data_IF_307005369432
#
_entry.id   IF_307005369432
#
_cell.length_a   1.000
_cell.length_b   1.000
_cell.length_c   1.000
_cell.angle_alpha   90.00
_cell.angle_beta   90.00
_cell.angle_gamma   90.00
#
_symmetry.space_group_name_H-M   'P 1'
#
loop_
_entity.id
_entity.type
_entity.pdbx_description
1 polymer ?
#
# COMPACT_ATOMS: atom_id res chain seq x y z
N UNK A 1 4.49 50.69 14.86
CA UNK A 1 5.50 49.38 14.86
C UNK A 1 4.53 48.15 14.37
N UNK A 2 5.42 47.62 13.66
CA UNK A 2 5.14 46.22 12.85
C UNK A 2 4.87 45.15 13.63
N UNK A 3 3.88 44.60 13.38
CA UNK A 3 4.27 42.80 13.78
C UNK A 3 5.09 42.00 12.60
N UNK A 4 5.65 41.42 12.71
CA UNK A 4 5.85 40.52 11.68
C UNK A 4 5.18 38.54 11.81
N UNK A 5 4.58 38.41 11.32
CA UNK A 5 4.08 36.81 11.12
C UNK A 5 5.14 36.17 10.73
N UNK A 6 4.76 34.78 11.41
CA UNK A 6 5.80 33.81 11.37
C UNK A 6 5.36 32.36 10.15
N UNK A 7 5.90 32.30 9.41
CA UNK A 7 6.35 31.41 8.36
C UNK A 7 6.64 30.55 8.51
N UNK A 8 6.81 29.02 8.32
CA UNK A 8 6.69 27.76 8.70
C UNK A 8 8.42 27.65 8.31
N UNK A 9 9.50 26.88 8.78
CA UNK A 9 10.59 26.52 8.93
C UNK A 9 10.65 25.65 7.49
N UNK A 10 11.20 26.59 5.98
CA UNK A 10 11.88 25.84 5.01
C UNK A 10 13.14 25.24 5.58
N UNK A 11 13.23 23.77 5.84
CA UNK A 11 14.03 22.78 5.68
C UNK A 11 14.57 22.70 4.61
N UNK A 12 15.89 23.28 4.39
CA UNK A 12 16.92 22.37 3.47
C UNK A 12 17.22 21.36 2.99
N UNK A 13 16.65 21.13 1.51
CA UNK A 13 17.24 19.99 1.22
C UNK A 13 18.40 18.73 1.91
N UNK A 14 19.06 19.71 2.02
CA UNK A 14 20.49 19.43 2.38
C UNK A 14 19.76 18.42 3.99
N UNK A 15 19.28 19.05 4.79
CA UNK A 15 18.64 18.14 5.82
C UNK A 15 17.67 16.90 5.94
N UNK A 16 17.54 16.88 4.65
CA UNK A 16 16.46 15.39 4.64
C UNK A 16 18.23 14.45 3.57
N UNK A 17 19.10 15.19 3.21
CA UNK A 17 19.97 13.98 2.60
C UNK A 17 21.29 13.62 3.47
N UNK A 18 21.53 14.53 4.82
CA UNK A 18 22.13 14.37 6.36
C UNK A 18 21.16 12.95 6.79
N UNK A 19 19.78 13.24 6.40
CA UNK A 19 18.97 12.01 7.44
C UNK A 19 18.77 10.56 6.56
N UNK A 20 18.72 10.82 5.20
CA UNK A 20 19.16 9.92 4.31
C UNK A 20 20.43 9.24 4.11
N UNK A 21 21.71 9.86 4.85
CA UNK A 21 22.87 9.41 5.11
C UNK A 21 22.75 8.60 6.13
N UNK A 22 22.38 9.09 7.10
CA UNK A 22 22.30 8.36 8.05
C UNK A 22 21.40 6.73 8.54
N UNK A 23 20.82 6.39 7.24
CA UNK A 23 20.31 5.09 6.94
C UNK A 23 20.80 4.73 5.97
N UNK A 24 21.58 5.08 5.19
CA UNK A 24 22.81 3.91 4.88
C UNK A 24 23.70 3.35 5.97
N UNK A 25 23.26 1.64 5.72
CA UNK A 25 24.45 1.00 6.30
C UNK A 25 26.16 1.04 5.24
N UNK A 26 26.34 2.12 5.97
CA UNK A 26 28.07 2.40 5.03
C UNK A 26 29.06 2.69 6.02
N UNK A 27 29.99 2.03 5.97
CA UNK A 27 31.21 2.38 6.89
C UNK A 27 31.65 3.78 6.95
N UNK A 28 31.72 4.36 8.23
CA UNK A 28 32.02 5.69 8.10
C UNK A 28 33.71 6.06 7.51
N UNK A 29 33.80 7.11 7.06
CA UNK A 29 35.41 7.40 6.25
C UNK A 29 36.56 7.59 7.31
N UNK A 30 37.27 6.29 7.24
CA UNK A 30 38.54 5.93 8.39
C UNK A 30 37.94 4.63 8.55
N UNK A 31 37.31 3.90 8.82
CA UNK A 31 37.08 2.55 8.90
C UNK A 31 37.76 1.28 7.66
N UNK A 32 38.47 0.56 8.86
CA UNK A 32 39.01 -0.82 7.62
C UNK A 32 38.31 -1.77 8.20
N UNK A 33 36.89 -1.87 8.65
CA UNK A 33 35.97 -3.31 8.80
C UNK A 33 36.08 -3.54 6.64
N UNK A 34 36.08 -4.76 6.79
CA UNK A 34 35.82 -5.41 5.35
C UNK A 34 34.32 -4.89 5.25
N UNK A 35 34.19 -4.03 4.16
CA UNK A 35 32.67 -4.12 3.74
C UNK A 35 31.77 -4.94 3.74
N UNK A 36 30.26 -4.98 4.46
CA UNK A 36 29.41 -6.18 4.58
C UNK A 36 29.69 -6.61 3.06
N UNK A 37 29.56 -8.17 2.86
CA UNK A 37 29.20 -8.41 1.56
C UNK A 37 27.58 -7.84 1.33
N UNK A 38 27.39 -7.50 0.60
CA UNK A 38 25.68 -7.49 0.55
C UNK A 38 25.01 -8.53 -0.46
N UNK A 39 25.61 -9.78 -0.92
CA UNK A 39 25.64 -10.74 -1.39
C UNK A 39 25.60 -11.83 0.13
N UNK A 40 26.37 -11.72 1.24
CA UNK A 40 25.89 -12.71 2.26
C UNK A 40 24.85 -11.98 3.30
N UNK A 41 24.36 -11.02 3.11
CA UNK A 41 23.09 -10.45 3.54
C UNK A 41 22.33 -11.03 3.33
N UNK A 42 21.17 -11.44 4.11
CA UNK A 42 19.91 -12.31 4.23
C UNK A 42 19.15 -11.31 3.34
N UNK A 43 19.11 -12.09 1.96
CA UNK A 43 18.02 -11.14 1.04
C UNK A 43 16.64 -12.00 1.42
N UNK A 44 15.37 -11.56 1.22
CA UNK A 44 14.34 -12.12 1.21
C UNK A 44 13.88 -12.97 0.79
N UNK A 45 14.01 -14.31 1.00
CA UNK A 45 14.58 -15.74 0.50
C UNK A 45 13.24 -15.63 -0.84
N UNK A 46 13.35 -16.08 -2.02
CA UNK A 46 13.06 -16.78 -2.74
C UNK A 46 12.57 -18.21 -2.12
N UNK A 47 11.26 -18.06 -1.18
CA UNK A 47 11.10 -19.16 -0.68
C UNK A 47 10.72 -18.80 0.64
N UNK A 48 10.98 -17.54 1.29
CA UNK A 48 10.00 -17.41 2.67
C UNK A 48 9.01 -17.34 2.33
N UNK A 49 8.09 -18.28 2.23
CA UNK A 49 6.83 -18.64 2.78
C UNK A 49 6.71 -18.26 4.23
N UNK A 50 6.23 -16.87 4.66
CA UNK A 50 5.91 -16.88 6.07
C UNK A 50 4.96 -17.71 6.44
N UNK A 51 5.03 -18.43 7.18
CA UNK A 51 4.53 -19.54 7.99
C UNK A 51 3.19 -19.30 8.01
N UNK A 52 2.25 -20.20 6.91
CA UNK A 52 1.20 -19.66 6.94
C UNK A 52 0.10 -19.94 7.95
N UNK A 53 0.63 -20.31 9.26
CA UNK A 53 0.28 -19.99 11.25
C UNK A 53 -0.16 -18.46 10.91
N UNK A 54 0.78 -17.31 10.24
CA UNK A 54 0.11 -15.80 10.48
C UNK A 54 -1.31 -15.31 9.78
N UNK A 55 -1.41 -15.91 8.69
CA UNK A 55 -2.59 -16.16 7.85
C UNK A 55 -3.60 -16.41 8.60
N UNK A 56 -2.93 -17.83 8.89
CA UNK A 56 -4.33 -18.54 9.91
C UNK A 56 -4.42 -17.82 10.82
N UNK A 57 -4.31 -16.97 11.68
CA UNK A 57 -3.66 -16.32 13.05
C UNK A 57 -4.90 -15.28 12.64
N UNK A 58 -4.63 -14.30 11.55
CA UNK A 58 -4.92 -13.32 10.97
C UNK A 58 -5.65 -13.11 9.85
N UNK A 59 -6.59 -14.16 9.56
CA UNK A 59 -7.24 -14.12 8.19
C UNK A 59 -8.08 -12.53 7.57
N UNK A 60 -8.30 -11.86 8.65
CA UNK A 60 -8.45 -10.33 7.96
C UNK A 60 -7.38 -9.55 7.63
N UNK A 61 -6.51 -10.06 7.89
CA UNK A 61 -4.89 -9.00 7.49
C UNK A 61 -4.96 -9.37 5.65
N UNK A 62 -3.86 -8.16 4.84
CA UNK A 62 -3.61 -8.53 3.95
C UNK A 62 -2.49 -9.70 3.72
N UNK A 63 -2.59 -10.11 2.42
CA UNK A 63 -1.33 -11.10 1.56
C UNK A 63 -0.34 -10.43 2.32
N UNK A 64 0.94 -11.34 2.20
CA UNK A 64 2.21 -10.66 2.66
C UNK A 64 2.23 -10.25 1.11
N UNK A 65 2.47 -10.57 -0.02
CA UNK A 65 2.63 -10.33 -1.54
C UNK A 65 1.86 -8.68 -1.58
N UNK A 66 1.45 -8.06 -0.96
CA UNK A 66 1.05 -6.72 -0.98
C UNK A 66 1.19 -6.04 -0.23
N UNK A 67 1.83 -5.98 0.97
CA UNK A 67 2.50 -5.06 2.44
C UNK A 67 3.19 -6.35 3.25
N UNK A 68 4.57 -6.27 3.25
CA UNK A 68 5.09 -6.47 4.27
C UNK A 68 5.91 -5.62 5.56
N UNK A 69 6.19 -5.61 6.44
CA UNK A 69 6.90 -5.11 7.27
C UNK A 69 8.19 -5.51 7.83
N UNK A 70 9.06 -4.85 8.51
CA UNK A 70 10.20 -4.97 8.47
C UNK A 70 10.25 -5.96 10.10
N UNK A 71 9.28 -6.00 10.50
CA UNK A 71 8.88 -6.46 12.16
C UNK A 71 7.13 -6.75 12.07
N UNK A 72 6.92 -8.29 12.42
CA UNK A 72 5.65 -8.30 12.75
C UNK A 72 5.10 -7.92 14.38
N UNK A 73 5.64 -7.42 14.82
CA UNK A 73 5.24 -6.92 16.29
C UNK A 73 5.86 -5.11 16.77
N UNK A 74 5.34 -4.35 16.52
CA UNK A 74 5.12 -3.11 16.64
C UNK A 74 5.68 -2.97 18.40
N UNK A 75 6.88 -2.26 18.78
CA UNK A 75 7.42 -2.35 19.64
C UNK A 75 6.49 -1.50 20.75
N UNK A 76 6.18 -1.54 21.94
CA UNK A 76 4.88 -0.60 22.67
C UNK A 76 5.64 -0.01 23.41
N UNK A 77 6.85 0.50 23.51
CA UNK A 77 6.90 1.80 24.32
C UNK A 77 8.61 2.09 23.48
N UNK A 78 9.35 3.77 23.76
CA UNK A 78 9.92 4.38 23.23
C UNK A 78 11.28 3.71 23.59
N UNK A 79 11.52 3.01 25.17
CA UNK A 79 12.47 2.91 25.36
C UNK A 79 13.36 1.17 24.83
N UNK A 80 11.79 0.26 24.40
CA UNK A 80 12.29 -1.02 23.26
C UNK A 80 13.00 0.14 21.88
N UNK A 81 12.06 0.87 21.33
CA UNK A 81 12.56 1.34 20.32
C UNK A 81 13.65 1.74 20.54
N UNK A 82 14.42 2.41 21.66
CA UNK A 82 15.84 3.17 21.46
C UNK A 82 16.58 1.74 22.31
N UNK A 83 16.68 0.73 22.45
CA UNK A 83 17.21 -0.35 22.81
C UNK A 83 17.74 -1.13 21.40
N UNK A 84 16.35 -1.68 20.87
CA UNK A 84 17.22 -2.59 19.63
C UNK A 84 16.99 -1.98 18.03
N UNK A 85 16.75 -0.15 18.42
CA UNK A 85 17.62 0.36 16.75
C UNK A 85 16.69 -0.30 15.60
N UNK A 86 15.42 -1.14 15.89
CA UNK A 86 15.11 -1.90 14.76
C UNK A 86 14.46 -1.22 13.76
N UNK A 87 14.94 -1.19 12.46
CA UNK A 87 14.26 -0.10 11.28
C UNK A 87 12.80 -0.33 11.13
N UNK A 88 12.15 0.91 11.13
CA UNK A 88 10.53 0.09 10.78
C UNK A 88 10.39 0.37 9.37
N UNK A 89 9.54 0.00 8.77
CA UNK A 89 9.61 -0.05 7.49
C UNK A 89 8.91 -0.93 6.37
N UNK A 90 8.34 -0.35 5.63
CA UNK A 90 6.97 -1.63 5.09
C UNK A 90 7.58 -1.59 3.57
N UNK A 91 7.27 -3.22 2.87
CA UNK A 91 7.63 -3.18 1.32
C UNK A 91 6.52 -3.14 0.84
N UNK A 92 6.17 -2.19 0.16
CA UNK A 92 3.99 -2.18 -0.42
C UNK A 92 4.23 -2.53 -1.88
N UNK A 93 3.38 -3.25 -1.98
CA UNK A 93 3.16 -3.67 -3.70
C UNK A 93 1.96 -3.70 -4.08
N UNK A 94 0.77 -3.37 -4.20
CA UNK A 94 -0.27 -2.90 -4.48
C UNK A 94 -1.14 -3.33 -5.47
N UNK A 95 -0.70 -4.15 -6.35
CA UNK A 95 -0.73 -4.06 -7.56
C UNK A 95 0.19 -6.24 -7.89
N UNK A 96 0.36 -6.08 -7.14
CA UNK A 96 1.36 -7.91 -6.89
C UNK A 96 0.06 -8.76 -7.13
N UNK A 97 0.59 -9.96 -8.12
CA UNK A 97 -0.16 -10.72 -8.52
C UNK A 97 -0.77 -11.32 -7.42
N UNK A 98 -2.14 -11.77 -7.32
CA UNK A 98 -2.74 -12.50 -6.46
C UNK A 98 -2.53 -13.57 -6.30
N UNK A 99 -2.68 -14.55 -4.77
CA UNK A 99 -2.49 -15.48 -5.05
C UNK A 99 -3.17 -16.48 -5.69
N UNK A 100 -2.77 -18.04 -6.32
CA UNK A 100 -3.60 -18.39 -7.50
C UNK A 100 -5.35 -19.19 -6.41
N UNK A 101 -6.11 -18.75 -6.83
CA UNK A 101 -7.45 -19.26 -7.21
C UNK A 101 -8.02 -18.15 -6.09
N UNK A 102 -7.46 -17.02 -5.35
CA UNK A 102 -7.79 -15.81 -4.84
C UNK A 102 -8.05 -14.58 -5.80
N UNK A 103 -9.07 -14.02 -5.84
CA UNK A 103 -9.37 -12.82 -6.47
C UNK A 103 -9.75 -11.90 -5.20
N UNK A 104 -9.24 -10.85 -5.78
CA UNK A 104 -9.63 -9.36 -4.55
C UNK A 104 -10.98 -8.90 -4.57
N UNK A 105 -11.91 -8.93 -4.17
CA UNK A 105 -13.01 -8.60 -4.18
C UNK A 105 -13.23 -6.67 -4.42
N UNK A 106 -13.89 -6.61 -5.42
CA UNK A 106 -14.88 -5.53 -6.09
C UNK A 106 -15.64 -4.93 -5.37
N UNK A 107 -16.02 -4.12 -4.62
CA UNK A 107 -17.14 -3.76 -4.16
C UNK A 107 -17.54 -2.33 -4.24
N UNK A 108 -18.90 -2.02 -5.28
CA UNK A 108 -19.77 -1.09 -5.31
C UNK A 108 -20.41 -0.31 -3.83
N UNK A 109 -20.30 0.43 -3.66
CA UNK A 109 -20.95 1.53 -2.74
C UNK A 109 -22.28 1.98 -3.49
N UNK A 110 -22.21 2.13 -4.76
CA UNK A 110 -23.13 3.01 -5.39
C UNK A 110 -23.17 4.39 -5.31
N UNK A 111 -24.69 4.51 -4.97
CA UNK A 111 -25.31 5.44 -4.05
C UNK A 111 -25.06 5.91 -2.60
N UNK A 112 -24.48 5.22 -1.87
CA UNK A 112 -24.23 5.20 -1.10
C UNK A 112 -22.28 5.85 -0.53
N UNK A 113 -21.99 6.14 -1.52
CA UNK A 113 -20.80 6.21 -1.39
C UNK A 113 -19.50 5.67 -0.87
N UNK A 114 -18.29 5.28 -0.97
CA UNK A 114 -17.05 4.98 0.14
C UNK A 114 -17.34 5.24 1.24
N UNK A 115 -18.01 4.52 2.75
CA UNK A 115 -17.52 4.44 3.87
C UNK A 115 -16.38 4.84 4.41
N UNK A 116 -16.07 5.84 4.98
CA UNK A 116 -14.76 6.04 5.41
C UNK A 116 -14.89 7.10 6.95
N UNK A 117 -13.76 7.21 7.92
CA UNK A 117 -13.75 8.33 8.99
C UNK A 117 -13.95 9.22 8.55
N UNK A 118 -14.57 10.01 8.64
CA UNK A 118 -14.50 11.45 8.92
C UNK A 118 -13.76 12.35 9.16
N UNK A 119 -13.02 11.96 10.15
CA UNK A 119 -12.02 12.66 10.81
C UNK A 119 -10.60 12.04 9.92
N UNK A 120 -10.01 10.71 9.92
CA UNK A 120 -8.63 10.25 9.62
C UNK A 120 -8.87 10.10 8.11
N UNK A 121 -9.97 10.03 7.81
CA UNK A 121 -10.58 9.46 6.00
C UNK A 121 -10.19 7.77 5.99
N UNK A 122 -9.39 7.14 6.81
CA UNK A 122 -10.09 5.39 6.62
C UNK A 122 -10.70 5.36 6.03
N UNK A 123 -10.65 4.07 5.35
CA UNK A 123 -11.87 3.07 5.13
C UNK A 123 -12.10 2.62 6.13
N UNK A 124 -13.80 2.23 5.67
CA UNK A 124 -14.26 0.81 6.76
C UNK A 124 -13.68 -0.61 6.06
N UNK A 125 -13.63 -1.08 7.40
CA UNK A 125 -12.32 -2.27 7.51
C UNK A 125 -12.70 -3.56 8.40
N UNK A 126 -12.34 -4.42 8.17
CA UNK A 126 -12.51 -5.75 9.56
C UNK A 126 -12.16 -5.24 10.69
N UNK A 127 -11.47 -4.34 11.33
CA UNK A 127 -10.79 -4.09 12.36
C UNK A 127 -12.09 -2.84 13.14
N UNK A 128 -12.80 -2.50 12.38
CA UNK A 128 -13.90 -1.38 13.08
C UNK A 128 -14.67 -2.03 14.00
N UNK A 129 -15.37 -1.22 15.30
CA UNK A 129 -16.33 -1.72 15.85
C UNK A 129 -17.95 -1.39 15.55
N UNK A 130 -18.68 -1.77 15.20
CA UNK A 130 -20.23 -1.38 14.99
C UNK A 130 -20.69 -1.40 16.66
N UNK A 131 -21.60 -0.16 16.94
CA UNK A 131 -22.07 -0.19 18.23
C UNK A 131 -23.40 0.96 17.87
N UNK A 132 -24.48 0.81 19.02
CA UNK A 132 -25.34 1.88 18.99
C UNK A 132 -26.29 0.96 18.03
N UNK A 133 -26.28 -0.13 18.35
CA UNK A 133 -27.68 -1.19 17.24
C UNK A 133 -27.25 -1.46 15.63
N UNK A 134 -25.87 -0.96 15.29
CA UNK A 134 -25.69 -1.13 14.43
C UNK A 134 -25.34 0.51 13.58
N UNK A 135 -25.93 1.33 14.43
CA UNK A 135 -26.10 2.89 14.00
C UNK A 135 -24.90 4.04 13.84
N UNK A 136 -23.96 3.30 13.99
CA UNK A 136 -22.69 4.07 14.44
C UNK A 136 -21.44 3.05 14.58
N UNK A 137 -20.29 3.00 13.82
CA UNK A 137 -18.92 2.67 14.07
C UNK A 137 -17.71 3.14 14.25
N UNK A 138 -16.76 2.77 15.24
CA UNK A 138 -15.76 3.24 15.91
C UNK A 138 -14.56 3.18 14.92
N UNK A 139 -13.77 3.88 14.27
CA UNK A 139 -12.66 3.80 13.61
C UNK A 139 -11.41 3.20 14.36
N UNK A 140 -11.06 2.00 13.72
CA UNK A 140 -9.56 1.81 14.54
C UNK A 140 -8.30 2.49 15.04
N UNK A 141 -7.99 3.25 13.28
CA UNK A 141 -7.18 3.97 13.49
C UNK A 141 -7.19 5.18 14.56
N UNK A 142 -8.56 6.31 14.84
CA UNK A 142 -8.57 7.09 15.17
C UNK A 142 -9.61 7.45 16.76
N UNK A 143 -10.36 5.91 16.75
CA UNK A 143 -10.96 5.56 17.66
C UNK A 143 -12.29 6.71 17.60
N UNK A 144 -12.67 7.59 16.32
CA UNK A 144 -13.46 8.60 16.06
C UNK A 144 -15.19 7.71 15.94
N UNK A 145 -16.27 7.73 16.43
CA UNK A 145 -17.66 7.59 16.43
C UNK A 145 -18.40 7.84 15.16
N UNK A 146 -18.12 7.05 14.27
CA UNK A 146 -19.10 8.00 12.94
C UNK A 146 -20.49 7.52 12.85
N UNK A 147 -21.30 7.62 12.16
CA UNK A 147 -22.86 7.50 12.15
C UNK A 147 -22.78 6.36 10.34
N UNK A 148 -23.69 5.69 10.37
CA UNK A 148 -23.43 4.07 9.63
C UNK A 148 -24.51 5.01 8.40
N UNK A 149 -24.20 5.10 7.45
CA UNK A 149 -25.60 5.60 6.23
C UNK A 149 -26.41 4.40 6.23
N UNK A 150 -27.64 4.72 5.83
CA UNK A 150 -29.06 4.55 5.85
C UNK A 150 -29.00 3.52 4.84
N UNK A 151 -28.39 3.30 3.61
CA UNK A 151 -28.44 2.55 2.69
C UNK A 151 -27.10 1.05 3.42
N UNK A 152 -26.43 1.46 4.08
CA UNK A 152 -25.09 0.34 4.88
C UNK A 152 -25.63 0.35 6.36
N UNK A 153 -26.94 0.00 6.43
CA UNK A 153 -27.33 -0.10 7.79
C UNK A 153 -27.42 -1.26 8.10
N UNK A 154 -26.77 -2.31 9.11
CA UNK A 154 -27.21 -3.15 9.17
C UNK A 154 -27.28 -3.13 11.06
N UNK A 155 -28.59 -4.29 11.34
CA UNK A 155 -28.68 -4.32 13.04
C UNK A 155 -27.37 -5.59 13.38
N UNK A 156 -27.16 -5.02 15.04
CA UNK A 156 -26.46 -5.38 15.54
C UNK A 156 -26.83 -7.38 15.98
N UNK A 157 -26.31 -8.79 16.21
CA UNK A 157 -26.92 -9.89 17.10
C UNK A 157 -26.90 -9.43 18.39
N UNK A 158 -26.51 -10.27 19.08
CA UNK A 158 -26.44 -10.46 20.78
C UNK A 158 -25.17 -10.63 20.75
N UNK A 159 -24.18 -10.43 19.80
CA UNK A 159 -22.49 -10.69 19.95
C UNK A 159 -22.28 -9.49 20.19
N UNK A 160 -22.78 -8.35 19.44
CA UNK A 160 -22.51 -7.27 18.72
C UNK A 160 -21.41 -7.26 17.27
N UNK A 161 -21.67 -8.20 16.42
CA UNK A 161 -21.59 -8.25 15.21
C UNK A 161 -23.15 -8.23 14.43
N UNK A 162 -22.45 -7.37 13.18
CA UNK A 162 -23.17 -6.83 12.48
C UNK A 162 -24.22 -8.64 11.35
N UNK A 163 -25.85 -8.41 11.45
CA UNK A 163 -25.83 -9.48 10.96
C UNK A 163 -25.57 -9.92 9.17
N UNK A 164 -25.23 -8.83 8.31
CA UNK A 164 -25.09 -9.05 7.04
C UNK A 164 -23.23 -9.13 7.38
N UNK A 165 -22.28 -9.43 8.36
CA UNK A 165 -21.26 -9.64 7.64
C UNK A 165 -20.49 -10.52 7.07
N UNK A 166 -21.29 -11.54 6.94
CA UNK A 166 -20.56 -12.55 6.26
C UNK A 166 -20.95 -12.07 4.37
N UNK A 167 -21.97 -10.97 4.39
CA UNK A 167 -22.17 -10.54 2.70
C UNK A 167 -21.24 -9.64 2.20
N UNK A 168 -20.48 -9.21 3.55
CA UNK A 168 -19.50 -8.10 2.98
C UNK A 168 -18.12 -7.88 3.53
N UNK A 169 -17.61 -8.24 1.91
CA UNK A 169 -16.51 -8.71 1.52
C UNK A 169 -15.20 -7.54 2.51
N UNK A 170 -15.96 -6.01 2.68
CA UNK A 170 -14.92 -5.03 3.18
C UNK A 170 -14.51 -5.34 4.38
N UNK A 171 -15.68 -6.00 5.39
CA UNK A 171 -15.47 -6.37 6.56
C UNK A 171 -14.95 -7.61 6.84
N UNK A 172 -14.48 -8.29 6.12
CA UNK A 172 -14.02 -9.51 6.16
C UNK A 172 -12.65 -9.85 5.82
N UNK A 173 -11.93 -9.25 4.29
CA UNK A 173 -11.53 -8.91 3.74
C UNK A 173 -10.15 -7.93 4.40
N UNK A 174 -8.24 -8.53 4.28
CA UNK A 174 -7.79 -7.74 4.24
C UNK A 174 -7.28 -6.53 2.87
N UNK A 175 -7.58 -7.34 1.71
CA UNK A 175 -7.80 -6.78 0.84
C UNK A 175 -9.24 -6.34 -0.12
N UNK A 176 -9.44 -5.62 -0.92
CA UNK A 176 -10.62 -4.99 -1.25
C UNK A 176 -9.78 -4.16 -2.37
N UNK A 177 -11.08 -3.95 -3.02
CA UNK A 177 -10.55 -2.78 -4.26
C UNK A 177 -12.18 -1.69 -4.28
N UNK A 178 -12.46 -0.88 -4.06
CA UNK A 178 -13.64 -0.02 -4.27
C UNK A 178 -13.89 0.41 -5.51
N UNK A 179 -15.15 0.06 -6.35
CA UNK A 179 -15.27 1.16 -7.23
C UNK A 179 -15.39 2.60 -7.03
N UNK A 180 -14.57 3.21 -7.60
CA UNK A 180 -14.65 5.19 -7.33
C UNK A 180 -15.55 5.53 -7.45
N UNK A 181 -16.26 6.03 -7.22
CA UNK A 181 -17.50 7.12 -7.64
C UNK A 181 -17.13 8.23 -7.92
N UNK A 182 -18.33 9.21 -9.06
CA UNK A 182 -17.66 10.73 -9.74
C UNK A 182 -16.98 11.42 -9.02
N UNK A 183 -16.93 11.47 -7.50
CA UNK A 183 -16.25 12.44 -6.78
C UNK A 183 -14.62 12.18 -6.77
N UNK A 184 -14.48 10.75 -7.02
CA UNK A 184 -12.78 10.82 -6.98
C UNK A 184 -12.28 11.01 -8.26
N UNK A 185 -13.21 11.20 -9.51
CA UNK A 185 -12.68 11.72 -10.87
C UNK A 185 -12.81 13.09 -11.15
N UNK A 186 -11.84 14.01 -11.36
CA UNK A 186 -12.01 15.19 -11.81
C UNK A 186 -12.48 15.28 -13.46
N UNK A 187 -12.66 13.99 -14.31
CA UNK A 187 -13.18 14.26 -15.45
C UNK A 187 -13.22 12.64 -15.43
N UNK A 188 -13.85 11.88 -16.67
CA UNK A 188 -14.32 11.03 -16.56
C UNK A 188 -12.49 10.41 -17.18
N UNK A 189 -12.02 8.93 -16.80
CA UNK A 189 -10.95 7.91 -16.92
C UNK A 189 -10.79 7.97 -18.84
N UNK A 190 -9.66 8.56 -19.37
CA UNK A 190 -9.15 8.70 -20.54
C UNK A 190 -8.55 6.98 -20.84
N UNK A 191 -8.96 6.31 -21.85
CA UNK A 191 -7.96 5.22 -21.52
C UNK A 191 -6.63 5.51 -22.07
N UNK A 192 -5.67 4.59 -21.35
CA UNK A 192 -4.60 4.93 -21.30
C UNK A 192 -4.09 4.42 -22.85
N UNK A 193 -2.69 5.88 -23.34
CA UNK A 193 -2.21 5.40 -24.45
C UNK A 193 -0.71 5.28 -24.32
N UNK A 194 -0.76 3.93 -25.60
CA UNK A 194 1.21 3.97 -25.96
C UNK A 194 1.73 4.37 -26.74
N UNK A 195 2.73 5.64 -26.50
CA UNK A 195 3.83 5.93 -27.33
C UNK A 195 5.06 5.42 -27.53
N UNK A 196 5.45 4.65 -28.62
CA UNK A 196 6.38 3.90 -28.58
C UNK A 196 7.41 4.94 -28.95
N UNK A 197 8.59 5.59 -28.34
CA UNK A 197 10.23 6.59 -29.06
C UNK A 197 11.18 5.05 -29.23
N UNK A 198 11.32 5.44 -30.64
CA UNK A 198 12.77 4.43 -31.00
C UNK A 198 13.62 5.36 -31.12
N UNK A 199 14.87 4.96 -30.54
CA UNK A 199 16.60 5.63 -30.59
C UNK A 199 17.11 5.07 -31.96
N UNK A 200 17.03 6.13 -33.27
CA UNK A 200 17.69 5.77 -34.54
C UNK A 200 19.27 6.71 -34.75
N UNK A 201 19.53 6.52 -33.57
CA UNK A 201 21.01 6.78 -33.64
C UNK A 201 21.84 6.05 -34.39
N UNK A 202 23.04 6.92 -34.60
CA UNK A 202 24.16 5.93 -35.36
C UNK A 202 24.78 4.54 -34.22
N UNK A 203 24.56 4.57 -32.89
CA UNK A 203 25.08 4.18 -31.97
C UNK A 203 23.95 2.85 -31.95
N UNK A 204 22.34 3.37 -32.03
CA UNK A 204 21.11 2.47 -31.90
C UNK A 204 21.18 1.31 -33.26
N UNK A 205 21.54 1.85 -34.36
CA UNK A 205 21.96 1.17 -35.80
C UNK A 205 22.39 0.24 -35.63
N UNK A 206 24.12 0.78 -35.25
CA UNK A 206 25.18 0.09 -34.81
C UNK A 206 25.24 -1.02 -33.83
N UNK A 207 24.20 -1.19 -32.83
CA UNK A 207 24.06 -2.01 -32.21
C UNK A 207 23.12 -3.18 -32.46
N UNK A 208 22.65 -3.10 -33.60
CA UNK A 208 21.33 -3.62 -33.90
C UNK A 208 20.03 -3.71 -33.01
N UNK A 209 19.89 -2.59 -32.43
CA UNK A 209 19.09 -2.66 -31.13
C UNK A 209 17.35 -1.94 -32.47
N UNK A 210 17.86 -1.31 -33.55
CA UNK A 210 17.07 -0.96 -34.25
C UNK A 210 16.00 -2.48 -34.92
N UNK A 211 17.12 -3.04 -35.62
CA UNK A 211 16.86 -4.39 -36.22
C UNK A 211 15.81 -5.51 -35.36
N UNK A 212 16.24 -5.51 -33.89
CA UNK A 212 15.41 -5.83 -32.81
C UNK A 212 14.12 -5.53 -32.24
N UNK A 213 13.81 -4.02 -32.48
CA UNK A 213 12.99 -3.22 -32.63
C UNK A 213 11.89 -3.39 -33.77
N UNK A 214 12.11 -2.88 -34.51
CA UNK A 214 11.40 -2.41 -35.75
C UNK A 214 11.18 -4.05 -36.74
N UNK A 215 11.68 -5.16 -35.57
CA UNK A 215 11.03 -6.35 -36.54
C UNK A 215 9.49 -6.31 -35.76
N UNK A 216 8.83 -6.23 -36.55
CA UNK A 216 7.15 -5.86 -36.71
C UNK A 216 6.66 -7.17 -35.41
N UNK A 217 7.19 -8.67 -35.53
CA UNK A 217 6.65 -9.11 -34.46
C UNK A 217 6.71 -8.84 -32.56
N UNK A 218 7.52 -7.63 -32.80
CA UNK A 218 7.91 -7.48 -31.04
C UNK A 218 6.75 -6.27 -30.73
N UNK A 219 6.70 -5.72 -31.74
CA UNK A 219 5.37 -4.54 -30.97
C UNK A 219 4.05 -4.86 -31.70
N UNK A 220 3.59 -5.97 -32.35
CA UNK A 220 2.67 -6.88 -33.26
C UNK A 220 2.40 -8.22 -31.71
N UNK A 221 3.28 -8.58 -31.27
CA UNK A 221 2.63 -9.28 -30.28
C UNK A 221 2.59 -8.88 -28.73
N UNK A 222 3.23 -7.50 -28.54
CA UNK A 222 2.98 -6.77 -27.77
C UNK A 222 1.47 -6.08 -27.90
N UNK A 223 1.25 -5.74 -29.52
CA UNK A 223 -0.36 -5.03 -29.66
C UNK A 223 -1.28 -6.40 -29.05
N UNK A 224 -1.02 -7.39 -30.05
CA UNK A 224 -2.33 -8.42 -29.83
C UNK A 224 -2.60 -9.15 -28.33
N UNK A 225 -1.69 -9.01 -27.38
CA UNK A 225 -1.68 -9.43 -25.71
C UNK A 225 -2.56 -8.07 -24.86
N UNK A 226 -3.25 -7.15 -26.30
CA UNK A 226 -4.33 -6.32 -25.58
C UNK A 226 -5.76 -5.79 -26.08
N UNK A 227 -5.81 -6.87 -27.11
CA UNK A 227 -7.16 -6.90 -27.79
C UNK A 227 -8.08 -8.35 -27.40
#
# INVERSE_FOLDING_TARGET
MQHPGSAPPTGSIQSLTEDFSSLSISSMPGSIEPGLDYRTLPRPLDGDLEPNSFLEMYPMNCDPRYLRLTTSAIPNSQSLVSRWHLPLGAVVCPLAEAPEGEEVPVINFASTGIIRCRRCRTYVNPYVTFTDAGRKWRCNICSLLNDVPGEYFANLDATGRRIDLDQRPELLKGSVEFVAPTEYMVRPPMPPLYFFLIDVSICAVRSGMIEVSTAFKAVDYLLDGFC
#
